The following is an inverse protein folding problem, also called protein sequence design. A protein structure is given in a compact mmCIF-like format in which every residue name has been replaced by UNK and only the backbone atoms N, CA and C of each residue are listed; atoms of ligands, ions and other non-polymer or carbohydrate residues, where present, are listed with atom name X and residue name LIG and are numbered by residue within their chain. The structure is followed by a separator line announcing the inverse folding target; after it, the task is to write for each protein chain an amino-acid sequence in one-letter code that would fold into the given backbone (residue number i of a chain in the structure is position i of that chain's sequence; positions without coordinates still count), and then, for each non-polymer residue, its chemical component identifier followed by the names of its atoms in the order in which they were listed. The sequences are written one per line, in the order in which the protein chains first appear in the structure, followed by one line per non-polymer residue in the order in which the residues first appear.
data_IF_877071806019
#
_entry.id   IF_877071806019
#
_cell.length_a   1.000
_cell.length_b   1.000
_cell.length_c   1.000
_cell.angle_alpha   90.00
_cell.angle_beta   90.00
_cell.angle_gamma   90.00
#
_symmetry.space_group_name_H-M   'P 1'
#
loop_
_entity.id
_entity.type
_entity.pdbx_description
1 polymer ?
#
# COMPACT_ATOMS: atom_id res chain seq x y z
N UNK A 1 -37.83 -27.47 -60.48
CA UNK A 1 -37.96 -26.60 -61.96
C UNK A 1 -36.43 -26.62 -62.08
N UNK A 2 -36.28 -26.78 -63.48
CA UNK A 2 -35.48 -26.07 -64.96
C UNK A 2 -34.33 -25.64 -63.90
N UNK A 3 -33.29 -26.07 -64.75
CA UNK A 3 -32.45 -26.56 -66.11
C UNK A 3 -31.81 -25.80 -66.77
N UNK A 4 -30.68 -25.49 -67.19
CA UNK A 4 -29.80 -24.76 -68.18
C UNK A 4 -28.49 -24.44 -67.28
N UNK A 5 -27.64 -24.29 -67.62
CA UNK A 5 -26.30 -24.81 -69.10
C UNK A 5 -25.29 -25.52 -68.36
N UNK A 6 -25.22 -26.97 -68.22
CA UNK A 6 -23.99 -27.45 -69.24
C UNK A 6 -23.09 -27.00 -70.09
N UNK A 7 -21.74 -27.00 -70.01
CA UNK A 7 -20.68 -27.57 -70.63
C UNK A 7 -19.61 -25.77 -71.39
N UNK A 8 -18.48 -26.03 -70.33
CA UNK A 8 -17.16 -25.96 -71.05
C UNK A 8 -16.42 -26.19 -70.28
N UNK A 9 -16.02 -26.92 -71.40
CA UNK A 9 -14.41 -27.74 -71.05
C UNK A 9 -13.77 -28.61 -70.55
N UNK A 10 -14.11 -29.78 -70.41
CA UNK A 10 -13.44 -31.07 -70.40
C UNK A 10 -12.04 -30.74 -71.23
N UNK A 11 -11.13 -29.55 -71.15
CA UNK A 11 -9.79 -29.91 -71.53
C UNK A 11 -8.93 -29.38 -70.19
N UNK A 12 -8.48 -29.89 -69.51
CA UNK A 12 -7.27 -29.49 -68.50
C UNK A 12 -6.84 -30.51 -67.50
N UNK A 13 -6.91 -32.01 -68.40
CA UNK A 13 -5.74 -32.99 -67.89
C UNK A 13 -4.91 -33.37 -68.88
N UNK A 14 -4.43 -32.72 -69.70
CA UNK A 14 -3.22 -32.80 -70.51
C UNK A 14 -2.35 -31.64 -70.40
N UNK A 15 -2.03 -30.74 -69.21
CA UNK A 15 -0.77 -30.04 -69.01
C UNK A 15 -0.03 -29.97 -67.98
N UNK A 16 0.17 -31.25 -67.63
CA UNK A 16 1.07 -31.44 -66.32
C UNK A 16 2.63 -32.10 -66.96
N UNK A 17 2.59 -32.32 -68.14
CA UNK A 17 3.73 -33.43 -68.23
C UNK A 17 5.07 -32.24 -68.87
N UNK A 18 4.58 -31.29 -69.46
CA UNK A 18 5.94 -29.84 -69.92
C UNK A 18 5.75 -28.39 -69.25
N UNK A 19 6.20 -28.83 -67.38
CA UNK A 19 7.10 -27.70 -67.43
C UNK A 19 8.10 -27.97 -67.46
N UNK A 20 8.56 -27.07 -68.82
CA UNK A 20 9.76 -27.21 -69.58
C UNK A 20 10.75 -27.35 -68.97
N UNK A 21 11.76 -28.44 -70.11
CA UNK A 21 13.24 -28.82 -69.78
C UNK A 21 13.45 -27.35 -70.20
N UNK A 22 12.93 -26.10 -70.86
CA UNK A 22 13.09 -24.62 -70.73
C UNK A 22 13.78 -24.14 -69.26
N UNK A 23 13.26 -24.90 -68.18
CA UNK A 23 13.29 -24.00 -67.02
C UNK A 23 14.85 -24.68 -66.53
N UNK A 24 14.91 -25.27 -67.10
CA UNK A 24 16.44 -26.24 -66.89
C UNK A 24 17.34 -25.43 -67.35
N UNK A 25 17.40 -25.67 -68.69
CA UNK A 25 18.15 -24.51 -69.56
C UNK A 25 18.19 -23.55 -69.09
N UNK A 26 17.74 -22.54 -68.36
CA UNK A 26 17.67 -21.08 -68.58
C UNK A 26 18.21 -21.03 -67.02
N UNK A 27 18.72 -21.70 -66.14
CA UNK A 27 19.42 -22.13 -64.84
C UNK A 27 21.26 -22.33 -65.52
N UNK A 28 21.52 -22.55 -66.34
CA UNK A 28 23.00 -22.78 -66.66
C UNK A 28 23.45 -21.99 -67.36
N UNK A 29 24.15 -20.95 -67.34
CA UNK A 29 24.83 -19.88 -67.74
C UNK A 29 25.74 -20.20 -69.05
N UNK A 30 25.12 -20.45 -70.14
CA UNK A 30 26.05 -20.85 -71.27
C UNK A 30 26.39 -19.22 -72.06
N UNK A 31 27.16 -19.17 -71.73
CA UNK A 31 28.27 -17.82 -72.20
C UNK A 31 27.86 -17.92 -73.45
N UNK A 32 26.89 -16.98 -74.45
CA UNK A 32 26.87 -17.04 -75.61
C UNK A 32 27.75 -16.48 -76.42
N UNK A 33 27.96 -17.14 -78.01
CA UNK A 33 29.39 -16.66 -78.43
C UNK A 33 30.30 -15.18 -78.53
N UNK A 34 28.89 -14.09 -78.17
CA UNK A 34 28.95 -12.99 -78.41
C UNK A 34 29.82 -12.65 -76.66
N UNK A 35 29.42 -12.97 -75.89
CA UNK A 35 30.14 -12.93 -74.21
C UNK A 35 31.63 -13.50 -73.91
N UNK A 36 31.88 -14.70 -75.01
CA UNK A 36 33.37 -15.22 -75.15
C UNK A 36 34.24 -14.29 -75.69
N UNK A 37 33.24 -13.59 -76.91
CA UNK A 37 34.70 -12.74 -77.68
C UNK A 37 34.79 -11.25 -76.87
N UNK A 38 33.98 -11.15 -76.23
CA UNK A 38 34.01 -9.68 -74.91
C UNK A 38 34.79 -9.97 -73.60
N UNK A 39 35.03 -11.77 -73.18
CA UNK A 39 36.04 -11.91 -72.04
C UNK A 39 37.33 -12.13 -72.70
N UNK A 40 37.42 -12.39 -74.18
CA UNK A 40 38.76 -12.24 -74.76
C UNK A 40 39.50 -10.95 -75.38
N UNK A 41 38.47 -10.05 -75.73
CA UNK A 41 38.91 -9.10 -76.01
C UNK A 41 38.71 -8.17 -75.17
N UNK A 42 38.26 -8.43 -73.47
CA UNK A 42 38.67 -7.32 -71.81
C UNK A 42 39.78 -8.30 -71.76
N UNK A 43 40.25 -9.07 -72.39
CA UNK A 43 42.00 -9.80 -71.96
C UNK A 43 42.83 -9.07 -72.54
N UNK A 44 42.61 -8.66 -73.57
CA UNK A 44 43.44 -8.27 -74.66
C UNK A 44 43.51 -6.77 -74.20
N UNK A 45 42.24 -5.86 -73.71
CA UNK A 45 41.81 -4.65 -73.58
C UNK A 45 43.24 -3.77 -72.23
N UNK A 46 43.54 -5.03 -71.05
CA UNK A 46 43.71 -4.91 -70.04
C UNK A 46 45.27 -5.55 -70.13
N UNK A 47 45.56 -6.31 -71.16
CA UNK A 47 46.80 -6.54 -71.40
C UNK A 47 47.78 -5.18 -72.07
N UNK A 48 46.86 -4.33 -72.87
CA UNK A 48 47.56 -3.30 -73.64
C UNK A 48 47.60 -2.16 -72.65
N UNK A 49 46.47 -2.09 -71.95
CA UNK A 49 46.86 -0.94 -70.65
C UNK A 49 47.92 -1.31 -69.65
N UNK A 50 47.58 -2.54 -68.99
CA UNK A 50 48.88 -3.00 -68.08
C UNK A 50 50.39 -2.69 -68.54
N UNK A 51 50.39 -2.95 -69.85
CA UNK A 51 51.66 -2.48 -71.11
C UNK A 51 52.13 -1.07 -70.78
N UNK A 52 50.98 -0.15 -71.46
CA UNK A 52 51.06 1.29 -71.11
C UNK A 52 51.63 1.72 -69.96
N UNK A 53 50.60 1.29 -68.63
CA UNK A 53 50.65 1.43 -67.36
C UNK A 53 52.52 1.12 -67.13
N UNK A 54 52.84 -0.02 -67.45
CA UNK A 54 54.27 -0.48 -66.88
C UNK A 54 55.28 0.53 -67.69
N UNK A 55 55.21 0.55 -68.85
CA UNK A 55 55.92 1.68 -69.58
C UNK A 55 55.90 3.20 -68.87
N UNK A 56 54.52 3.66 -68.50
CA UNK A 56 54.79 4.91 -67.56
C UNK A 56 55.53 4.81 -66.34
N UNK A 57 55.44 3.98 -65.47
CA UNK A 57 55.84 3.71 -63.90
C UNK A 57 57.38 3.43 -64.23
N UNK A 58 57.91 2.90 -64.83
CA UNK A 58 59.31 2.59 -64.34
C UNK A 58 60.41 3.54 -65.75
N UNK A 59 60.15 4.83 -65.34
CA UNK A 59 61.16 5.90 -66.30
C UNK A 59 62.93 5.60 -65.83
N UNK A 60 63.23 4.73 -66.28
CA UNK A 60 64.95 4.98 -66.55
C UNK A 60 65.32 3.75 -65.81
N UNK A 61 65.96 3.31 -66.73
CA UNK A 61 67.19 2.13 -66.82
C UNK A 61 67.34 1.69 -68.35
N UNK A 62 68.43 1.48 -68.92
CA UNK A 62 68.99 1.04 -70.52
C UNK A 62 69.55 -0.75 -70.06
N UNK A 63 67.74 -1.06 -70.22
CA UNK A 63 67.73 -2.49 -70.23
C UNK A 63 66.78 -2.49 -71.84
N UNK A 64 66.90 -1.74 -72.48
CA UNK A 64 65.60 -2.17 -73.12
C UNK A 64 65.91 -2.87 -74.77
N UNK A 65 67.68 -3.26 -74.74
CA UNK A 65 67.65 -4.41 -75.76
C UNK A 65 67.57 -5.74 -75.60
N UNK A 66 67.57 -6.54 -74.46
CA UNK A 66 67.24 -7.72 -73.66
C UNK A 66 66.16 -7.91 -73.29
N UNK A 67 64.94 -6.83 -72.68
CA UNK A 67 63.73 -6.79 -72.71
C UNK A 67 63.00 -7.02 -73.99
N UNK A 68 62.94 -6.20 -74.97
CA UNK A 68 62.58 -6.73 -76.57
C UNK A 68 62.87 -7.67 -76.93
N UNK A 69 63.94 -8.50 -76.88
CA UNK A 69 64.22 -9.57 -77.53
C UNK A 69 63.88 -10.90 -76.52
N UNK A 70 63.55 -11.08 -75.76
CA UNK A 70 62.56 -11.63 -74.84
C UNK A 70 61.07 -11.88 -74.89
N UNK A 71 60.76 -10.81 -75.24
CA UNK A 71 59.24 -10.19 -75.10
C UNK A 71 58.91 -10.51 -76.47
N UNK A 72 60.06 -10.44 -77.64
CA UNK A 72 59.61 -10.58 -78.83
C UNK A 72 60.04 -12.00 -78.89
N UNK A 73 60.29 -12.63 -78.47
CA UNK A 73 60.45 -14.39 -78.72
C UNK A 73 59.12 -15.13 -77.54
N UNK A 74 58.80 -14.65 -76.59
CA UNK A 74 57.52 -15.50 -76.02
C UNK A 74 56.28 -14.81 -76.11
N UNK A 75 55.85 -13.91 -76.57
CA UNK A 75 55.01 -13.16 -77.08
C UNK A 75 53.95 -13.93 -78.52
N UNK A 76 55.14 -14.36 -79.48
CA UNK A 76 54.19 -14.98 -80.66
C UNK A 76 54.21 -16.21 -80.17
N UNK A 77 55.28 -16.80 -79.37
CA UNK A 77 55.32 -18.22 -78.98
C UNK A 77 54.19 -18.45 -77.76
N UNK A 78 53.75 -17.63 -76.55
CA UNK A 78 52.34 -17.88 -75.79
C UNK A 78 51.38 -17.58 -77.08
N UNK A 79 50.99 -17.05 -77.74
CA UNK A 79 50.37 -16.66 -78.83
C UNK A 79 49.61 -17.71 -79.69
N UNK A 80 50.86 -18.27 -80.35
CA UNK A 80 50.23 -19.59 -81.13
C UNK A 80 50.43 -20.83 -80.00
N UNK A 81 51.02 -21.21 -78.64
CA UNK A 81 50.36 -22.01 -77.95
C UNK A 81 48.78 -21.95 -77.78
N UNK A 82 48.40 -20.81 -77.32
CA UNK A 82 47.24 -20.61 -77.26
C UNK A 82 46.39 -21.11 -78.53
N UNK A 83 47.12 -20.75 -79.56
CA UNK A 83 46.26 -21.10 -80.85
C UNK A 83 46.78 -22.52 -81.41
N UNK A 84 47.26 -23.14 -81.05
CA UNK A 84 47.73 -24.55 -81.19
C UNK A 84 47.14 -25.61 -80.30
N UNK A 85 46.95 -25.33 -78.51
CA UNK A 85 46.85 -26.19 -77.83
C UNK A 85 46.04 -25.44 -76.63
N UNK A 86 45.53 -24.67 -76.72
CA UNK A 86 44.38 -23.66 -76.12
C UNK A 86 42.84 -23.83 -76.52
N UNK A 87 42.86 -23.22 -78.54
CA UNK A 87 41.73 -23.18 -79.23
C UNK A 87 41.32 -24.73 -79.72
N UNK A 88 42.39 -25.33 -79.54
CA UNK A 88 41.68 -26.92 -79.88
C UNK A 88 40.88 -27.35 -78.24
N UNK A 89 41.94 -27.20 -77.72
CA UNK A 89 41.82 -28.02 -76.57
C UNK A 89 39.93 -27.47 -76.03
N UNK A 90 39.63 -25.90 -75.98
CA UNK A 90 38.66 -25.59 -75.78
C UNK A 90 37.52 -26.06 -76.94
N UNK A 91 37.96 -25.95 -77.81
CA UNK A 91 36.93 -26.91 -79.08
C UNK A 91 36.78 -28.15 -78.78
N UNK A 92 37.86 -28.96 -78.30
CA UNK A 92 37.70 -30.33 -78.01
C UNK A 92 36.82 -30.09 -76.30
N UNK A 93 37.11 -29.61 -75.89
CA UNK A 93 36.22 -29.23 -74.32
C UNK A 93 34.48 -29.04 -74.76
N UNK A 94 34.34 -28.03 -75.75
CA UNK A 94 33.26 -27.55 -76.21
C UNK A 94 32.77 -28.79 -77.39
N UNK A 95 33.29 -29.08 -78.37
CA UNK A 95 32.62 -30.48 -78.66
C UNK A 95 32.59 -31.53 -77.93
N UNK A 96 33.13 -31.78 -76.46
CA UNK A 96 32.63 -32.96 -75.29
C UNK A 96 31.55 -32.47 -74.60
N UNK A 97 31.60 -30.77 -74.64
CA UNK A 97 30.68 -30.48 -73.75
C UNK A 97 28.91 -30.16 -74.82
N UNK A 98 29.13 -30.18 -75.79
CA UNK A 98 27.81 -29.82 -76.62
C UNK A 98 27.77 -31.71 -77.35
N UNK A 99 28.74 -32.72 -77.17
CA UNK A 99 28.05 -33.89 -77.35
C UNK A 99 27.63 -34.61 -76.02
N UNK A 100 28.15 -33.65 -74.56
CA UNK A 100 27.60 -33.91 -73.36
C UNK A 100 26.24 -33.84 -73.43
N UNK A 101 25.72 -35.05 -73.83
CA UNK A 101 24.30 -35.05 -73.94
C UNK A 101 23.24 -34.45 -72.55
N UNK A 102 23.16 -33.54 -72.52
CA UNK A 102 22.24 -33.00 -71.45
C UNK A 102 20.99 -34.18 -71.37
N UNK A 103 20.60 -34.47 -72.67
CA UNK A 103 19.74 -35.45 -72.64
C UNK A 103 19.92 -36.35 -72.27
N UNK A 104 21.06 -37.34 -72.28
CA UNK A 104 21.76 -38.37 -71.35
C UNK A 104 21.65 -38.43 -69.98
N UNK A 105 22.13 -36.91 -69.23
CA UNK A 105 22.11 -36.91 -68.17
C UNK A 105 20.70 -36.72 -67.31
N UNK A 106 19.20 -36.05 -68.13
CA UNK A 106 18.06 -36.23 -68.07
C UNK A 106 17.31 -37.46 -68.43
N UNK A 107 17.80 -38.55 -69.01
CA UNK A 107 17.68 -40.14 -69.40
C UNK A 107 18.42 -40.59 -68.23
N UNK A 108 18.99 -40.44 -67.62
CA UNK A 108 19.62 -41.27 -66.42
C UNK A 108 18.59 -40.89 -65.15
N UNK A 109 17.47 -41.53 -65.05
CA UNK A 109 16.27 -41.75 -64.08
C UNK A 109 16.49 -41.37 -62.43
N UNK A 110 17.87 -42.27 -62.31
CA UNK A 110 18.87 -41.57 -61.31
C UNK A 110 19.18 -40.57 -60.55
N UNK A 111 20.14 -39.85 -61.71
CA UNK A 111 20.14 -38.58 -61.30
C UNK A 111 18.89 -37.44 -61.28
N UNK A 112 17.70 -37.59 -62.26
CA UNK A 112 16.73 -37.23 -62.27
C UNK A 112 16.26 -37.06 -61.15
N UNK A 113 15.59 -38.14 -60.38
CA UNK A 113 15.28 -38.53 -59.08
C UNK A 113 16.12 -38.02 -57.95
N UNK A 114 17.42 -38.32 -57.64
CA UNK A 114 18.58 -37.28 -57.22
C UNK A 114 18.40 -36.14 -56.97
N UNK A 115 18.34 -35.32 -57.88
CA UNK A 115 17.92 -33.74 -58.22
C UNK A 115 16.25 -33.62 -57.75
N UNK A 116 15.35 -34.08 -58.10
CA UNK A 116 13.96 -33.76 -57.55
C UNK A 116 14.21 -33.87 -55.98
N UNK A 117 14.48 -35.17 -55.15
CA UNK A 117 15.13 -34.85 -53.70
C UNK A 117 15.78 -34.10 -53.18
N UNK A 118 17.34 -33.80 -54.01
CA UNK A 118 17.86 -32.38 -53.29
C UNK A 118 16.81 -31.41 -53.11
N UNK A 119 15.91 -30.83 -54.66
CA UNK A 119 15.35 -29.92 -54.69
C UNK A 119 14.42 -30.09 -53.78
N UNK A 120 13.31 -30.89 -53.42
CA UNK A 120 12.41 -30.97 -52.34
C UNK A 120 13.17 -31.17 -50.92
N UNK A 121 14.39 -31.77 -50.51
CA UNK A 121 14.93 -31.17 -49.48
C UNK A 121 15.18 -29.70 -48.86
N UNK A 122 15.95 -29.51 -50.06
CA UNK A 122 16.34 -27.83 -50.11
C UNK A 122 14.85 -26.73 -49.89
N UNK A 123 14.07 -27.19 -50.29
CA UNK A 123 12.77 -26.49 -50.31
C UNK A 123 12.09 -26.60 -48.78
N UNK A 124 11.66 -27.71 -48.24
CA UNK A 124 11.12 -28.27 -47.53
C UNK A 124 12.04 -27.58 -46.08
N UNK A 125 13.25 -27.77 -46.17
CA UNK A 125 14.52 -27.17 -45.09
C UNK A 125 14.35 -25.35 -45.15
N UNK A 126 14.16 -25.17 -46.05
CA UNK A 126 14.18 -23.56 -46.06
C UNK A 126 12.82 -23.07 -45.81
N UNK A 127 12.10 -23.64 -46.16
CA UNK A 127 10.67 -23.32 -45.34
C UNK A 127 10.25 -23.63 -44.13
N UNK A 128 10.77 -24.76 -43.69
CA UNK A 128 10.98 -25.16 -41.79
C UNK A 128 11.90 -24.22 -41.23
N UNK A 129 13.24 -23.34 -41.85
CA UNK A 129 13.67 -22.40 -41.30
C UNK A 129 12.94 -21.12 -41.42
N UNK A 130 12.84 -21.28 -42.37
CA UNK A 130 11.65 -19.36 -42.71
C UNK A 130 10.41 -19.54 -41.56
N UNK A 131 10.14 -20.69 -41.24
CA UNK A 131 9.18 -20.74 -40.16
C UNK A 131 9.78 -20.93 -38.62
N UNK A 132 10.58 -21.67 -38.92
CA UNK A 132 11.19 -21.56 -36.99
C UNK A 132 11.68 -20.17 -37.33
N UNK A 133 12.36 -19.45 -37.94
CA UNK A 133 12.63 -17.74 -37.84
C UNK A 133 11.76 -16.99 -37.02
N UNK A 134 10.16 -16.93 -37.89
CA UNK A 134 9.15 -16.20 -37.70
C UNK A 134 8.62 -16.72 -36.11
N UNK A 135 8.72 -18.25 -36.06
CA UNK A 135 8.24 -18.19 -34.29
C UNK A 135 9.17 -18.09 -33.70
N UNK A 136 10.27 -18.24 -33.86
CA UNK A 136 11.13 -17.70 -32.82
C UNK A 136 11.24 -16.33 -32.43
N UNK A 137 10.81 -15.49 -33.26
CA UNK A 137 10.79 -14.20 -33.12
C UNK A 137 9.42 -13.75 -32.33
N UNK A 138 8.33 -14.51 -32.69
CA UNK A 138 6.91 -14.41 -31.61
C UNK A 138 7.39 -15.09 -30.60
N UNK A 139 7.81 -16.43 -30.14
CA UNK A 139 8.34 -16.62 -28.93
C UNK A 139 9.36 -15.58 -28.19
N UNK A 140 10.24 -15.54 -28.61
CA UNK A 140 10.89 -14.56 -28.07
C UNK A 140 10.19 -13.40 -27.28
N UNK A 141 9.22 -12.63 -28.32
CA UNK A 141 8.37 -11.73 -27.79
C UNK A 141 7.49 -12.05 -26.97
N UNK A 142 7.37 -13.21 -26.65
CA UNK A 142 5.97 -13.66 -25.43
C UNK A 142 7.06 -13.45 -24.41
N UNK A 143 8.09 -14.21 -24.36
CA UNK A 143 9.10 -14.25 -23.36
C UNK A 143 9.27 -13.28 -22.54
N UNK A 144 9.62 -12.07 -23.63
CA UNK A 144 10.20 -10.55 -23.43
C UNK A 144 8.80 -10.37 -21.87
N UNK A 145 7.48 -10.50 -22.70
CA UNK A 145 6.21 -10.19 -22.56
C UNK A 145 5.94 -10.61 -20.42
N UNK A 146 6.19 -12.23 -20.46
CA UNK A 146 6.81 -13.09 -19.39
C UNK A 146 7.30 -12.09 -18.66
N UNK A 147 8.47 -12.21 -18.83
CA UNK A 147 9.31 -11.13 -18.13
C UNK A 147 8.83 -9.81 -17.74
N UNK A 148 8.52 -9.18 -18.33
CA UNK A 148 7.93 -7.39 -18.02
C UNK A 148 6.98 -7.69 -16.74
N UNK A 149 5.77 -8.74 -17.24
CA UNK A 149 4.50 -8.96 -16.15
C UNK A 149 5.37 -9.28 -14.87
N UNK A 150 5.50 -10.85 -14.95
CA UNK A 150 6.80 -11.19 -14.05
C UNK A 150 7.26 -10.11 -12.77
N UNK A 151 8.16 -9.28 -13.45
CA UNK A 151 9.07 -7.67 -13.09
C UNK A 151 7.72 -7.27 -12.19
N UNK A 152 6.91 -6.96 -12.82
CA UNK A 152 5.56 -6.03 -12.51
C UNK A 152 5.09 -6.05 -11.12
N UNK A 153 4.26 -7.63 -11.44
CA UNK A 153 3.59 -7.91 -10.36
C UNK A 153 4.77 -8.27 -8.77
N UNK A 154 6.31 -8.37 -9.49
CA UNK A 154 7.06 -8.94 -8.00
C UNK A 154 7.26 -7.45 -7.31
N UNK A 155 7.41 -6.70 -8.20
CA UNK A 155 7.36 -5.02 -7.77
C UNK A 155 6.54 -4.54 -6.95
N UNK A 156 5.28 -5.15 -7.49
CA UNK A 156 3.88 -5.06 -7.15
C UNK A 156 3.78 -5.15 -5.41
N UNK A 157 3.98 -6.55 -5.50
CA UNK A 157 4.07 -7.23 -4.52
C UNK A 157 4.58 -6.73 -3.21
N UNK A 158 6.38 -6.41 -3.57
CA UNK A 158 7.39 -5.56 -2.96
C UNK A 158 7.07 -4.64 -1.98
N UNK A 159 6.36 -3.11 -3.21
CA UNK A 159 5.72 -2.60 -2.75
C UNK A 159 4.49 -2.41 -1.80
N UNK A 160 3.54 -3.47 -1.69
CA UNK A 160 2.12 -3.70 -0.85
C UNK A 160 2.82 -4.07 0.04
N UNK A 161 3.91 -5.06 0.68
CA UNK A 161 4.76 -5.64 1.35
C UNK A 161 5.32 -4.22 2.22
N UNK A 162 5.94 -3.46 1.71
CA UNK A 162 6.74 -2.57 2.33
C UNK A 162 5.39 -1.37 3.01
N UNK A 163 4.13 -1.16 2.08
CA UNK A 163 2.99 -0.21 2.94
C UNK A 163 2.57 -1.40 4.12
N UNK A 164 2.25 -2.67 4.10
CA UNK A 164 1.94 -3.48 5.41
C UNK A 164 2.98 -3.06 6.49
N UNK A 165 4.16 -2.87 6.58
CA UNK A 165 5.35 -3.11 6.96
C UNK A 165 5.72 -1.43 7.90
N UNK A 166 4.84 -0.63 6.63
CA UNK A 166 4.96 0.86 7.12
C UNK A 166 3.65 0.92 8.16
N UNK A 167 2.41 0.21 7.84
CA UNK A 167 1.09 0.38 8.34
C UNK A 167 1.33 -0.32 9.76
N UNK A 168 1.42 -1.26 10.12
CA UNK A 168 2.32 -2.18 10.79
C UNK A 168 3.21 -1.08 12.38
N UNK A 169 4.20 -0.88 11.78
CA UNK A 169 5.13 -0.11 12.07
C UNK A 169 4.14 1.63 13.36
N UNK A 170 3.16 1.94 12.18
CA UNK A 170 2.83 2.94 12.60
C UNK A 170 1.76 2.60 14.13
N UNK A 171 1.28 1.34 13.35
CA UNK A 171 0.18 1.12 14.23
C UNK A 171 0.92 0.92 15.41
N UNK A 172 2.08 -0.04 15.91
CA UNK A 172 2.60 -0.32 16.78
C UNK A 172 3.28 1.21 17.62
N UNK A 173 3.80 2.08 16.94
CA UNK A 173 4.31 3.23 17.83
C UNK A 173 3.10 4.04 18.04
N UNK A 174 2.06 4.10 18.34
CA UNK A 174 0.94 4.48 18.30
C UNK A 174 0.34 3.86 18.92
N UNK A 175 0.36 2.80 19.69
CA UNK A 175 -0.23 2.13 20.36
C UNK A 175 0.68 2.03 21.67
N UNK A 176 1.71 2.56 21.54
CA UNK A 176 2.34 2.35 23.03
C UNK A 176 3.06 3.39 23.23
N UNK A 177 2.49 4.37 22.35
CA UNK A 177 2.15 5.97 22.62
C UNK A 177 0.89 5.92 24.09
N UNK A 178 -0.25 5.43 23.03
CA UNK A 178 -1.02 5.18 23.83
C UNK A 178 -1.63 4.59 25.20
N UNK A 179 -1.01 3.62 24.96
CA UNK A 179 -0.44 2.40 26.59
C UNK A 179 0.16 3.14 27.72
N UNK A 180 1.31 4.14 26.77
CA UNK A 180 1.98 4.78 27.89
C UNK A 180 1.25 5.87 28.66
N UNK A 181 0.22 6.64 27.89
CA UNK A 181 -0.77 7.81 27.84
C UNK A 181 -2.08 7.07 29.34
N UNK A 182 -2.47 5.66 29.00
CA UNK A 182 -3.44 5.00 30.02
C UNK A 182 -2.42 4.94 30.84
N UNK A 183 -0.90 4.27 31.25
CA UNK A 183 -0.76 4.07 32.21
C UNK A 183 -0.38 5.15 33.38
N UNK A 184 0.08 6.42 32.42
CA UNK A 184 -0.21 7.62 33.31
C UNK A 184 -1.41 7.73 33.88
N UNK A 185 -2.70 7.78 33.49
CA UNK A 185 -3.66 8.41 33.24
C UNK A 185 -4.61 7.87 34.75
N UNK A 186 -3.61 6.34 34.58
CA UNK A 186 -4.06 5.32 35.70
C UNK A 186 -3.35 5.05 37.12
N UNK A 187 -2.12 6.06 36.84
CA UNK A 187 -1.57 5.87 37.74
C UNK A 187 -1.87 7.43 38.66
N UNK A 188 -1.81 8.05 38.11
CA UNK A 188 -2.87 9.29 38.52
C UNK A 188 -4.02 9.65 39.18
N UNK A 189 -4.91 8.61 38.51
CA UNK A 189 -5.68 8.35 38.93
C UNK A 189 -5.90 7.70 40.20
N UNK A 190 -5.28 6.72 40.55
CA UNK A 190 -5.24 6.18 41.68
C UNK A 190 -4.69 7.21 42.73
N UNK A 191 -3.56 7.66 42.33
CA UNK A 191 -2.96 9.52 43.36
C UNK A 191 -3.68 10.28 43.93
N UNK A 192 -4.86 10.25 42.73
CA UNK A 192 -6.08 10.80 43.20
C UNK A 192 -7.52 10.72 44.14
N UNK A 193 -7.34 9.38 44.02
CA UNK A 193 -8.19 8.68 44.65
C UNK A 193 -8.11 8.29 46.17
N UNK A 194 -6.66 8.20 46.26
CA UNK A 194 -6.13 7.88 47.72
C UNK A 194 -5.98 9.54 48.43
N UNK A 195 -6.05 10.43 47.37
CA UNK A 195 -6.02 11.99 48.04
C UNK A 195 -7.65 12.15 48.71
N UNK A 196 -8.22 11.62 47.47
CA UNK A 196 -9.84 11.97 47.91
C UNK A 196 -10.10 10.94 49.29
N UNK A 197 -10.00 9.54 49.48
CA UNK A 197 -9.95 8.78 50.42
C UNK A 197 -8.86 9.76 51.93
N UNK A 198 -7.75 10.30 52.00
CA UNK A 198 -7.45 11.14 53.08
C UNK A 198 -8.74 12.21 53.24
N UNK A 199 -9.13 12.73 52.64
CA UNK A 199 -10.20 13.90 52.10
C UNK A 199 -11.36 13.78 52.97
N UNK A 200 -11.89 12.85 52.69
CA UNK A 200 -13.16 11.79 53.57
C UNK A 200 -12.59 12.02 55.15
N UNK A 201 -11.78 11.00 55.04
CA UNK A 201 -11.27 10.35 56.66
C UNK A 201 -11.34 11.81 57.48
N UNK A 202 -10.29 13.09 56.94
CA UNK A 202 -10.26 14.24 57.61
C UNK A 202 -11.88 15.16 57.92
N UNK A 203 -12.66 14.88 56.74
CA UNK A 203 -14.15 15.53 56.75
C UNK A 203 -14.74 14.50 57.88
N UNK A 204 -14.89 13.30 57.72
CA UNK A 204 -15.78 12.80 58.79
C UNK A 204 -14.68 12.95 60.33
N UNK A 205 -13.99 13.30 60.52
CA UNK A 205 -13.34 13.28 61.88
C UNK A 205 -13.50 14.77 61.65
N UNK A 206 -13.61 15.81 61.57
CA UNK A 206 -14.25 17.29 61.28
C UNK A 206 -15.44 16.79 61.87
N UNK A 207 -16.63 16.32 61.17
CA UNK A 207 -17.79 16.03 61.69
C UNK A 207 -17.84 15.43 62.85
N UNK A 208 -16.97 14.52 63.30
CA UNK A 208 -17.69 13.70 64.92
C UNK A 208 -17.29 15.10 65.95
N UNK A 209 -15.88 15.88 65.52
CA UNK A 209 -15.45 16.55 66.31
C UNK A 209 -16.31 17.66 66.75
N UNK A 210 -16.94 18.17 65.57
CA UNK A 210 -18.20 18.82 65.85
C UNK A 210 -19.34 18.68 66.24
N UNK A 211 -19.66 17.14 66.20
CA UNK A 211 -20.95 16.73 66.79
C UNK A 211 -21.22 17.34 67.88
N UNK A 212 -19.70 16.87 68.32
CA UNK A 212 -19.39 16.39 70.29
C UNK A 212 -19.21 17.93 70.82
N UNK A 213 -18.42 18.70 70.06
CA UNK A 213 -18.53 19.96 70.69
C UNK A 213 -19.97 20.84 70.47
N UNK A 214 -20.71 20.65 69.67
CA UNK A 214 -22.20 21.29 69.52
C UNK A 214 -22.84 20.66 70.56
N UNK A 215 -23.18 19.53 70.88
CA UNK A 215 -23.24 18.78 72.25
C UNK A 215 -22.78 19.72 73.57
N UNK A 216 -21.77 19.48 73.48
CA UNK A 216 -21.19 20.23 75.04
C UNK A 216 -21.13 21.20 75.02
N UNK A 217 -21.56 22.51 73.93
CA UNK A 217 -22.24 23.67 73.83
C UNK A 217 -23.76 24.05 74.25
N UNK A 218 -24.50 22.66 74.05
CA UNK A 218 -25.71 22.53 74.65
C UNK A 218 -25.57 22.14 75.63
N UNK A 219 -25.40 21.77 76.26
CA UNK A 219 -25.40 21.34 77.90
C UNK A 219 -24.66 22.44 78.70
N UNK A 220 -23.53 23.57 78.07
CA UNK A 220 -23.40 24.32 78.70
C UNK A 220 -24.23 25.48 78.76
N UNK A 221 -24.89 25.72 77.53
CA UNK A 221 -26.39 26.67 77.53
C UNK A 221 -27.25 26.10 78.36
N UNK A 222 -27.89 25.11 78.42
CA UNK A 222 -28.85 24.47 79.24
C UNK A 222 -28.23 24.80 81.11
N UNK A 223 -27.25 24.76 81.41
CA UNK A 223 -26.73 24.96 82.84
C UNK A 223 -27.05 26.31 82.83
N UNK A 224 -26.39 27.04 81.88
CA UNK A 224 -26.59 28.67 81.94
C UNK A 224 -27.58 29.35 82.26
N UNK A 225 -28.66 28.34 81.82
CA UNK A 225 -30.27 28.98 81.48
C UNK A 225 -30.43 28.28 83.09
N UNK A 226 -30.42 27.08 83.58
CA UNK A 226 -30.57 26.95 84.72
C UNK A 226 -30.12 27.82 85.77
N UNK A 227 -29.08 28.18 86.05
CA UNK A 227 -28.51 28.92 86.58
C UNK A 227 -29.00 30.39 86.95
N UNK A 228 -29.31 31.29 85.58
CA UNK A 228 -29.97 32.01 85.48
C UNK A 228 -31.73 32.26 86.31
N UNK A 229 -32.26 30.83 85.67
CA UNK A 229 -33.37 31.00 86.86
C UNK A 229 -33.38 31.05 88.02
N UNK A 230 -32.88 29.85 88.45
CA UNK A 230 -32.10 30.41 90.09
C UNK A 230 -32.50 30.99 90.75
N UNK A 231 -31.05 32.29 89.63
CA UNK A 231 -30.87 33.44 90.46
C UNK A 231 -32.40 34.29 90.01
N UNK A 232 -33.32 34.34 89.07
CA UNK A 232 -34.46 34.69 89.12
C UNK A 232 -34.88 34.88 90.51
N UNK A 233 -35.36 33.47 90.78
CA UNK A 233 -35.98 32.80 91.92
C UNK A 233 -35.64 33.84 93.10
N UNK A 234 -34.27 33.77 93.29
CA UNK A 234 -33.81 34.54 94.50
C UNK A 234 -33.98 35.98 94.51
N UNK A 235 -34.07 36.25 93.19
CA UNK A 235 -33.89 38.32 93.39
C UNK A 235 -35.64 38.41 93.16
N UNK A 236 -36.79 37.89 93.09
CA UNK A 236 -37.82 37.81 93.75
C UNK A 236 -38.07 37.75 94.78
N UNK A 237 -37.14 36.58 95.35
CA UNK A 237 -37.45 36.33 97.33
C UNK A 237 -36.94 37.86 97.94
N UNK A 238 -35.77 38.20 97.45
CA UNK A 238 -35.00 39.64 98.15
C UNK A 238 -36.30 41.04 98.21
N UNK A 239 -36.99 40.61 96.71
CA UNK A 239 -38.02 41.81 96.13
C UNK A 239 -39.27 41.56 97.03
N UNK A 240 -39.85 40.26 97.28
CA UNK A 240 -40.65 40.44 98.45
C UNK A 240 -40.28 40.45 99.74
N UNK A 241 -39.10 40.19 100.52
CA UNK A 241 -38.46 40.34 101.56
C UNK A 241 -38.51 41.93 101.67
N UNK A 242 -37.48 42.87 100.26
CA UNK A 242 -37.62 44.05 100.99
C UNK A 242 -39.06 44.37 100.56
N UNK A 243 -39.78 44.50 99.97
CA UNK A 243 -41.40 44.86 100.02
C UNK A 243 -42.03 44.45 101.71
N UNK A 244 -42.00 43.16 102.05
CA UNK A 244 -42.80 43.07 103.35
C UNK A 244 -41.56 43.94 104.60
N UNK A 245 -40.42 44.38 104.32
CA UNK A 245 -39.94 45.53 105.33
C UNK A 245 -40.23 46.61 104.94
N UNK A 246 -40.58 46.86 103.92
CA UNK A 246 -40.98 48.70 103.72
C UNK A 246 -42.69 48.47 104.41
N UNK A 247 -43.48 47.54 104.15
CA UNK A 247 -44.29 47.38 105.13
C UNK A 247 -44.36 47.32 106.74
N UNK A 248 -43.37 46.65 107.11
CA UNK A 248 -42.71 46.80 108.68
C UNK A 248 -42.42 47.91 109.04
N UNK A 249 -41.43 48.77 108.23
CA UNK A 249 -41.08 49.67 108.74
C UNK A 249 -42.31 50.97 108.11
N UNK A 250 -42.99 50.99 107.57
CA UNK A 250 -44.42 51.97 107.60
C UNK A 250 -45.22 51.55 108.60
N UNK A 251 -45.73 50.67 109.19
CA UNK A 251 -45.95 50.30 110.49
C UNK A 251 -45.38 50.88 111.63
N UNK A 252 -44.49 50.60 111.89
CA UNK A 252 -43.33 51.25 112.60
C UNK A 252 -43.00 52.66 113.21
N UNK A 253 -42.76 53.60 111.40
CA UNK A 253 -43.09 54.96 111.42
C UNK A 253 -44.72 55.56 111.91
N UNK A 254 -45.65 55.06 111.45
CA UNK A 254 -47.04 55.34 112.10
C UNK A 254 -47.56 55.38 113.90
N UNK A 255 -46.57 54.02 114.05
CA UNK A 255 -46.48 53.77 115.33
C UNK A 255 -45.52 54.72 116.16
N UNK A 256 -44.72 55.05 115.72
CA UNK A 256 -43.21 55.63 116.44
C UNK A 256 -44.19 57.54 116.52
N UNK A 257 -45.31 57.71 115.38
CA UNK A 257 -46.12 59.04 115.12
C UNK A 257 -46.88 59.20 116.08
N UNK A 258 -47.48 57.99 117.01
CA UNK A 258 -48.65 57.75 117.82
C UNK A 258 -48.33 58.18 118.53
N UNK A 259 -46.99 58.04 119.34
CA UNK A 259 -45.89 57.47 120.24
C UNK A 259 -45.77 59.52 120.53
N UNK A 260 -46.01 60.17 119.98
CA UNK A 260 -45.89 61.28 119.68
C UNK A 260 -43.69 62.08 120.19
N UNK A 261 -43.42 62.79 121.12
CA UNK A 261 -42.08 63.13 121.19
C UNK A 261 -41.59 62.21 121.65
N UNK A 262 -41.93 60.92 122.47
CA UNK A 262 -41.31 59.71 122.92
C UNK A 262 -40.45 58.61 122.04
N UNK A 263 -41.56 58.80 120.60
CA UNK A 263 -41.48 58.03 119.61
C UNK A 263 -40.28 58.52 118.28
N UNK A 264 -39.89 59.70 118.92
CA UNK A 264 -38.87 60.64 117.70
C UNK A 264 -37.53 59.37 116.98
N UNK A 265 -37.29 59.18 117.92
CA UNK A 265 -35.93 58.23 117.45
C UNK A 265 -36.45 56.82 116.82
N UNK A 266 -37.84 56.29 117.08
CA UNK A 266 -37.92 55.04 116.50
C UNK A 266 -38.46 55.82 114.95
N UNK A 267 -39.06 57.02 114.91
CA UNK A 267 -39.10 57.53 113.44
C UNK A 267 -38.42 57.59 112.52
N UNK A 268 -37.30 57.69 113.09
CA UNK A 268 -35.76 58.06 112.12
C UNK A 268 -35.42 56.68 111.97
N UNK A 269 -34.97 55.95 112.93
CA UNK A 269 -34.94 54.41 112.10
C UNK A 269 -36.03 54.09 111.39
N UNK A 270 -37.13 53.97 111.37
CA UNK A 270 -38.38 53.53 110.59
C UNK A 270 -38.27 54.13 109.00
N UNK A 271 -38.36 55.22 109.41
CA UNK A 271 -37.92 56.12 107.70
C UNK A 271 -36.50 55.46 107.34
N UNK A 272 -35.25 55.54 107.84
CA UNK A 272 -33.84 54.75 107.61
C UNK A 272 -34.37 53.73 106.57
N UNK A 273 -34.70 52.14 107.35
CA UNK A 273 -35.09 50.83 106.54
C UNK A 273 -36.31 51.30 105.96
N UNK A 274 -37.13 51.82 105.95
CA UNK A 274 -38.05 52.41 104.63
C UNK A 274 -37.10 52.44 103.20
N UNK A 275 -36.33 53.55 103.34
CA UNK A 275 -35.30 54.01 102.60
C UNK A 275 -34.71 52.32 102.21
N UNK A 276 -33.46 52.34 102.82
CA UNK A 276 -32.96 51.02 102.57
C UNK A 276 -33.80 50.19 102.00
N UNK A 277 -34.90 49.32 102.15
CA UNK A 277 -36.37 48.58 101.66
C UNK A 277 -36.58 48.80 100.48
N UNK A 278 -36.88 50.34 100.21
CA UNK A 278 -36.86 51.17 98.75
C UNK A 278 -35.72 50.60 97.48
N UNK A 279 -35.05 50.79 97.90
CA UNK A 279 -33.30 50.90 97.88
C UNK A 279 -32.91 49.46 97.32
N UNK A 280 -33.54 48.30 97.97
CA UNK A 280 -33.10 46.84 97.97
C UNK A 280 -33.94 46.44 96.81
N UNK A 281 -35.37 46.71 96.82
CA UNK A 281 -36.28 46.88 96.20
C UNK A 281 -36.06 47.07 94.26
N UNK A 282 -35.36 48.67 94.18
CA UNK A 282 -35.13 48.98 93.04
C UNK A 282 -33.80 47.93 92.77
N UNK A 283 -33.20 47.72 93.47
CA UNK A 283 -31.17 46.79 92.83
C UNK A 283 -32.08 45.26 92.65
N UNK A 284 -33.22 44.71 93.92
CA UNK A 284 -33.51 43.11 92.82
C UNK A 284 -34.18 43.68 91.57
N UNK A 285 -34.85 44.53 91.27
CA UNK A 285 -35.54 44.77 89.53
C UNK A 285 -34.40 45.32 88.89
N UNK A 286 -33.57 46.02 89.12
CA UNK A 286 -32.38 45.92 87.89
C UNK A 286 -31.82 44.76 87.61
N UNK A 287 -31.66 43.81 89.12
CA UNK A 287 -30.80 42.22 88.82
C UNK A 287 -31.65 41.47 87.74
N UNK A 288 -33.29 41.42 87.91
CA UNK A 288 -33.86 40.81 87.71
C UNK A 288 -33.84 40.86 85.85
N UNK A 289 -33.80 42.57 85.62
CA UNK A 289 -33.53 42.83 84.55
C UNK A 289 -32.21 42.41 83.68
N UNK A 290 -31.06 42.39 83.99
CA UNK A 290 -30.24 41.99 84.00
C UNK A 290 -29.75 40.16 83.04
N UNK A 291 -30.79 39.56 84.86
CA UNK A 291 -30.95 38.05 84.10
C UNK A 291 -32.17 37.71 82.52
N UNK A 292 -32.64 38.58 82.66
CA UNK A 292 -33.70 38.70 81.25
C UNK A 292 -32.27 38.66 80.18
N UNK A 293 -31.95 39.86 80.32
CA UNK A 293 -30.76 40.19 79.10
C UNK A 293 -29.99 39.23 79.39
N UNK A 294 -29.20 38.46 80.26
CA UNK A 294 -28.69 37.14 80.43
C UNK A 294 -29.18 36.33 78.71
N UNK A 295 -30.84 35.89 79.52
CA UNK A 295 -31.54 34.58 79.26
C UNK A 295 -31.40 35.05 77.94
N UNK A 296 -31.86 36.14 77.59
CA UNK A 296 -32.14 36.39 75.68
C UNK A 296 -31.21 36.44 74.70
N UNK A 297 -29.63 37.20 75.24
CA UNK A 297 -28.53 37.01 74.77
C UNK A 297 -27.92 35.54 74.53
N UNK A 298 -28.00 34.48 75.46
CA UNK A 298 -27.75 33.24 75.49
C UNK A 298 -28.72 32.51 74.68
N UNK A 299 -29.67 33.08 74.14
CA UNK A 299 -30.94 32.02 73.36
C UNK A 299 -30.72 32.60 72.15
N UNK A 300 -30.47 33.75 72.19
CA UNK A 300 -29.68 34.67 70.48
C UNK A 300 -28.56 33.91 69.65
N UNK A 301 -27.89 34.23 71.09
CA UNK A 301 -26.32 33.27 70.66
C UNK A 301 -26.36 31.41 70.34
N UNK A 302 -27.25 30.63 71.08
CA UNK A 302 -27.91 29.64 70.73
C UNK A 302 -28.48 29.20 68.98
N UNK A 303 -29.34 30.69 68.56
CA UNK A 303 -29.55 30.35 67.35
C UNK A 303 -28.51 30.58 66.45
N UNK A 304 -27.72 31.75 67.04
CA UNK A 304 -26.24 32.44 65.90
C UNK A 304 -25.29 31.39 66.30
N UNK A 305 -25.26 30.38 67.23
CA UNK A 305 -24.08 29.53 67.67
C UNK A 305 -23.65 28.28 66.21
N UNK A 306 -24.82 28.44 65.31
CA UNK A 306 -24.85 28.02 63.85
C UNK A 306 -23.76 28.34 62.66
N UNK A 307 -23.39 29.28 62.77
CA UNK A 307 -23.44 30.65 61.89
C UNK A 307 -21.71 30.68 61.43
N UNK A 308 -21.79 31.16 60.16
CA UNK A 308 -20.61 31.57 59.44
C UNK A 308 -19.39 30.85 59.19
N UNK A 309 -18.41 30.85 60.00
CA UNK A 309 -17.28 30.81 60.04
C UNK A 309 -16.79 28.85 60.24
N UNK A 310 -17.62 28.06 60.42
CA UNK A 310 -17.61 27.13 60.80
C UNK A 310 -18.44 26.51 59.26
N UNK A 311 -18.85 27.23 59.18
CA UNK A 311 -19.91 26.66 57.59
C UNK A 311 -19.05 26.68 56.63
N UNK A 312 -18.07 27.95 56.37
CA UNK A 312 -17.58 28.65 55.68
C UNK A 312 -15.79 27.22 55.14
N UNK A 313 -15.78 27.00 56.69
CA UNK A 313 -14.66 25.65 56.56
C UNK A 313 -15.14 24.13 56.16
N UNK A 314 -16.62 24.24 56.49
CA UNK A 314 -16.85 22.82 55.71
C UNK A 314 -17.02 22.73 54.56
N UNK A 315 -17.65 24.23 53.98
CA UNK A 315 -17.53 24.53 52.10
C UNK A 315 -16.70 24.67 52.09
N UNK A 316 -15.16 25.22 52.08
CA UNK A 316 -14.36 24.77 51.35
C UNK A 316 -13.78 23.44 51.66
N UNK A 317 -13.54 22.06 52.88
CA UNK A 317 -13.59 21.21 52.69
C UNK A 317 -14.42 20.67 51.42
N UNK A 318 -15.84 20.71 51.09
CA UNK A 318 -16.83 20.37 50.70
C UNK A 318 -15.88 20.50 49.08
N UNK A 319 -16.05 21.69 48.93
CA UNK A 319 -15.11 22.00 47.68
C UNK A 319 -14.05 21.44 47.21
N UNK A 320 -13.24 21.51 48.23
CA UNK A 320 -12.04 20.79 47.83
C UNK A 320 -12.13 19.26 47.34
N UNK A 321 -12.82 18.76 48.17
CA UNK A 321 -13.45 17.25 48.01
C UNK A 321 -14.40 17.10 46.65
N UNK A 322 -15.16 18.08 46.15
CA UNK A 322 -15.68 18.08 44.46
C UNK A 322 -15.07 18.62 43.73
N UNK A 323 -14.19 19.54 43.37
CA UNK A 323 -13.09 19.47 42.96
C UNK A 323 -12.01 18.29 42.26
N UNK A 324 -11.65 17.81 43.31
CA UNK A 324 -10.64 16.32 43.26
C UNK A 324 -11.71 15.27 42.40
N UNK A 325 -13.02 15.22 42.82
CA UNK A 325 -13.97 14.36 42.39
C UNK A 325 -14.03 14.76 40.57
N UNK A 326 -14.35 16.44 40.37
CA UNK A 326 -14.02 16.59 39.35
C UNK A 326 -12.70 16.52 38.17
N UNK A 327 -11.65 16.26 38.49
CA UNK A 327 -10.51 15.93 38.21
C UNK A 327 -10.55 14.38 37.92
N UNK A 328 -10.71 13.46 39.32
CA UNK A 328 -11.20 12.48 38.62
C UNK A 328 -12.18 12.41 37.11
N UNK A 329 -13.17 12.72 37.17
CA UNK A 329 -14.08 12.55 36.31
C UNK A 329 -13.66 12.78 34.73
N UNK A 330 -12.52 13.98 34.28
CA UNK A 330 -12.24 14.35 33.31
C UNK A 330 -11.31 13.21 33.09
N UNK A 331 -10.52 12.98 34.43
CA UNK A 331 -9.79 11.83 33.66
C UNK A 331 -10.14 10.48 33.15
N UNK A 332 -11.61 9.64 33.65
CA UNK A 332 -11.91 8.80 33.28
C UNK A 332 -12.68 9.13 31.67
N UNK A 333 -13.36 10.45 31.48
CA UNK A 333 -13.96 10.78 30.16
C UNK A 333 -12.03 11.05 29.32
N UNK A 334 -10.82 11.36 29.37
CA UNK A 334 -9.73 10.74 28.77
C UNK A 334 -9.36 9.65 28.81
N UNK A 335 -9.42 9.07 29.45
CA UNK A 335 -9.47 7.33 29.85
C UNK A 335 -10.13 6.77 28.73
N UNK A 336 -11.13 7.23 28.57
CA UNK A 336 -12.67 6.68 27.17
C UNK A 336 -12.23 6.83 26.02
N UNK A 337 -11.70 8.34 25.95
CA UNK A 337 -10.99 9.08 24.70
C UNK A 337 -10.12 7.68 23.73
N UNK A 338 -8.93 8.03 24.68
CA UNK A 338 -7.89 7.45 24.50
C UNK A 338 -8.18 5.52 23.90
N UNK A 339 -8.94 4.98 24.55
CA UNK A 339 -9.62 4.01 24.66
C UNK A 339 -10.27 3.60 23.02
N UNK A 340 -11.36 4.29 22.55
CA UNK A 340 -11.93 4.75 21.80
C UNK A 340 -10.56 5.13 20.27
N UNK A 341 -10.10 6.16 20.85
CA UNK A 341 -8.93 6.41 19.54
C UNK A 341 -8.00 4.91 19.20
N UNK A 342 -7.96 4.08 20.49
CA UNK A 342 -7.01 2.88 19.88
C UNK A 342 -7.93 2.03 19.16
N UNK A 343 -9.40 1.87 19.36
CA UNK A 343 -9.83 0.59 18.73
C UNK A 343 -10.08 1.69 17.42
N UNK A 344 -10.38 3.11 17.18
CA UNK A 344 -10.05 3.77 15.71
C UNK A 344 -9.12 3.39 14.70
N UNK A 345 -7.82 3.14 15.39
CA UNK A 345 -6.46 3.04 14.70
C UNK A 345 -6.61 1.67 14.46
N UNK A 346 -7.02 0.92 15.26
CA UNK A 346 -6.79 -0.78 14.99
C UNK A 346 -7.50 -0.78 13.94
N UNK A 347 -8.70 -0.63 14.01
CA UNK A 347 -10.07 -1.02 12.64
C UNK A 347 -9.56 -0.22 11.37
N UNK A 348 -8.68 1.12 11.54
CA UNK A 348 -8.71 1.66 10.03
C UNK A 348 -7.07 0.96 9.50
N UNK A 349 -5.91 0.70 10.34
CA UNK A 349 -5.06 0.11 9.82
C UNK A 349 -5.52 -1.73 9.44
N UNK A 350 -6.39 -2.03 10.35
CA UNK A 350 -6.77 -3.41 9.97
C UNK A 350 -7.50 -3.53 8.78
N UNK A 351 -8.14 -2.57 8.23
CA UNK A 351 -8.33 -2.13 7.29
C UNK A 351 -7.27 -2.01 5.70
N UNK A 352 -6.44 -1.37 5.73
CA UNK A 352 -5.23 -0.44 5.29
C UNK A 352 -4.82 -2.19 4.81
N UNK A 353 -3.66 -2.86 5.63
CA UNK A 353 -3.83 -4.30 5.81
C UNK A 353 -4.53 -5.04 5.07
N UNK A 354 -5.72 -5.18 5.36
CA UNK A 354 -6.72 -6.10 4.40
C UNK A 354 -6.81 -5.79 2.74
N UNK A 355 -6.71 -4.03 2.46
CA UNK A 355 -6.41 -4.12 1.45
C UNK A 355 -5.54 -4.07 0.28
N UNK A 356 -4.36 -3.95 1.18
CA UNK A 356 -2.84 -4.34 0.79
C UNK A 356 -2.45 -6.05 0.53
N UNK A 357 -3.31 -6.62 1.42
CA UNK A 357 -3.03 -8.06 1.26
C UNK A 357 -4.21 -8.42 -0.18
N UNK A 358 -5.15 -7.61 0.01
CA UNK A 358 -5.52 -8.31 -1.30
C UNK A 358 -5.40 -7.72 -2.52
N UNK A 359 -4.56 -6.75 -2.34
CA UNK A 359 -4.13 -6.30 -3.86
C UNK A 359 -2.71 -7.36 -4.31
N UNK A 360 -1.97 -7.73 -3.20
CA UNK A 360 -1.14 -8.80 -3.52
C UNK A 360 -1.51 -10.16 -3.86
N UNK A 361 -2.87 -10.39 -3.06
CA UNK A 361 -2.94 -11.40 -3.84
C UNK A 361 -3.43 -11.61 -5.51
N UNK A 362 -4.25 -10.34 -5.78
CA UNK A 362 -4.20 -10.31 -7.23
C UNK A 362 -2.88 -9.99 -8.05
N UNK A 363 -2.11 -9.54 -7.40
CA UNK A 363 -0.60 -9.51 -7.70
C UNK A 363 -0.15 -11.23 -8.26
N UNK A 364 0.13 -12.03 -7.17
CA UNK A 364 -0.09 -13.20 -6.94
C UNK A 364 -0.44 -14.21 -8.10
N UNK A 365 -1.84 -14.03 -8.98
CA UNK A 365 -2.87 -14.41 -10.07
C UNK A 365 -1.80 -14.40 -11.28
N UNK A 366 -0.52 -13.34 -11.56
CA UNK A 366 0.15 -13.57 -12.49
C UNK A 366 0.86 -15.01 -12.87
N UNK A 367 1.24 -15.12 -11.47
CA UNK A 367 1.93 -16.87 -11.27
C UNK A 367 1.35 -17.74 -12.60
N UNK A 368 0.12 -17.92 -12.37
CA UNK A 368 -0.87 -18.65 -13.48
C UNK A 368 -0.78 -18.37 -14.61
N UNK A 369 -0.69 -17.12 -14.88
CA UNK A 369 -0.55 -16.70 -16.62
C UNK A 369 0.54 -16.78 -16.89
N UNK A 370 1.92 -16.94 -16.16
CA UNK A 370 3.24 -16.72 -16.41
C UNK A 370 3.19 -18.43 -16.77
N UNK A 371 2.79 -19.40 -15.84
CA UNK A 371 2.48 -20.67 -16.03
C UNK A 371 2.41 -21.17 -17.30
N UNK A 372 1.46 -20.83 -17.76
CA UNK A 372 0.48 -21.10 -18.89
C UNK A 372 0.79 -20.66 -20.53
N UNK A 373 1.65 -19.03 -20.18
CA UNK A 373 2.89 -18.50 -20.84
C UNK A 373 3.59 -19.87 -21.68
N UNK A 374 4.71 -20.18 -20.13
CA UNK A 374 5.66 -21.45 -20.25
C UNK A 374 5.30 -22.31 -20.75
N UNK A 375 3.98 -22.63 -20.53
CA UNK A 375 3.61 -24.04 -21.04
C UNK A 375 3.50 -24.25 -22.43
N UNK A 376 3.24 -23.15 -22.71
CA UNK A 376 2.67 -22.50 -24.81
C UNK A 376 4.24 -22.28 -25.34
N UNK A 377 4.66 -22.16 -24.57
CA UNK A 377 6.07 -21.91 -25.74
C UNK A 377 6.86 -23.11 -24.98
N UNK A 378 6.74 -24.18 -24.40
CA UNK A 378 7.51 -25.01 -24.38
C UNK A 378 6.56 -26.43 -25.42
N UNK A 379 5.24 -26.51 -25.17
CA UNK A 379 4.46 -27.08 -26.46
C UNK A 379 4.78 -26.21 -27.92
N UNK A 380 5.42 -25.27 -28.20
CA UNK A 380 5.67 -24.73 -29.32
C UNK A 380 7.22 -25.64 -29.84
N UNK A 381 8.24 -25.06 -28.81
CA UNK A 381 9.38 -25.66 -28.97
C UNK A 381 9.77 -27.44 -29.32
N UNK A 382 8.46 -27.95 -28.82
CA UNK A 382 8.41 -29.27 -29.30
C UNK A 382 7.39 -29.51 -30.61
N UNK A 383 7.12 -28.72 -31.03
CA UNK A 383 6.20 -29.10 -32.49
C UNK A 383 7.51 -28.45 -33.08
N UNK A 384 8.56 -27.52 -32.64
CA UNK A 384 9.76 -27.39 -33.98
C UNK A 384 10.61 -28.50 -33.64
N UNK A 385 11.15 -29.07 -32.46
CA UNK A 385 11.55 -30.17 -32.51
C UNK A 385 11.44 -31.43 -33.41
N UNK A 386 9.61 -31.78 -33.52
CA UNK A 386 9.17 -33.13 -33.95
C UNK A 386 9.13 -32.71 -35.59
N UNK A 387 8.78 -31.58 -35.80
CA UNK A 387 9.19 -30.73 -37.46
C UNK A 387 10.48 -31.16 -37.50
N UNK A 388 11.96 -30.82 -36.81
CA UNK A 388 13.45 -31.23 -37.36
C UNK A 388 13.17 -32.33 -37.34
N UNK A 389 12.81 -33.27 -36.46
CA UNK A 389 13.04 -34.62 -36.53
C UNK A 389 12.23 -35.31 -37.75
N UNK A 390 11.61 -35.01 -38.03
CA UNK A 390 10.62 -35.61 -39.08
C UNK A 390 11.32 -35.27 -40.50
N UNK A 391 11.59 -34.09 -40.66
CA UNK A 391 12.65 -33.68 -41.61
C UNK A 391 13.76 -34.61 -41.71
N UNK A 392 14.85 -34.56 -40.91
CA UNK A 392 15.77 -35.57 -40.80
C UNK A 392 15.27 -37.04 -41.58
N UNK A 393 14.03 -37.57 -40.47
CA UNK A 393 14.07 -39.13 -40.72
C UNK A 393 13.37 -39.55 -41.53
N UNK A 394 12.66 -38.25 -42.74
CA UNK A 394 12.09 -39.01 -43.64
C UNK A 394 12.77 -38.14 -45.26
N UNK A 395 13.99 -37.46 -45.07
CA UNK A 395 14.87 -37.00 -45.59
C UNK A 395 15.51 -37.72 -46.95
N UNK A 396 15.09 -39.31 -47.36
CA UNK A 396 14.90 -40.16 -48.38
C UNK A 396 13.58 -40.33 -48.89
N UNK A 397 12.33 -39.56 -48.65
CA UNK A 397 11.09 -39.99 -49.09
C UNK A 397 10.94 -38.78 -49.63
N UNK A 398 10.55 -38.56 -51.10
CA UNK A 398 10.20 -37.57 -51.86
C UNK A 398 8.96 -37.41 -51.76
N UNK A 399 8.26 -38.16 -51.33
CA UNK A 399 6.79 -37.68 -51.68
C UNK A 399 6.10 -37.39 -49.72
N UNK A 400 6.90 -37.82 -48.71
CA UNK A 400 6.54 -37.09 -47.58
C UNK A 400 7.31 -35.69 -47.57
N UNK A 401 8.21 -35.71 -47.74
CA UNK A 401 9.17 -33.94 -47.76
C UNK A 401 7.82 -33.22 -48.91
N UNK A 402 7.20 -33.30 -49.88
CA UNK A 402 6.58 -32.86 -50.82
C UNK A 402 4.89 -32.46 -50.17
N UNK A 403 4.76 -33.56 -48.90
CA UNK A 403 3.11 -33.49 -48.38
C UNK A 403 3.56 -32.62 -46.98
N UNK A 404 4.89 -32.84 -46.43
CA UNK A 404 5.03 -32.50 -45.11
C UNK A 404 4.54 -31.06 -44.45
N UNK A 405 4.01 -31.05 -43.33
CA UNK A 405 2.97 -29.87 -42.99
C UNK A 405 3.72 -28.78 -42.53
N UNK A 406 3.98 -27.49 -43.61
CA UNK A 406 5.05 -26.72 -43.27
C UNK A 406 4.82 -25.83 -42.00
N UNK A 407 5.93 -25.93 -41.01
CA UNK A 407 5.43 -24.80 -40.10
C UNK A 407 5.03 -23.60 -40.16
N UNK A 408 3.86 -23.02 -39.88
CA UNK A 408 3.37 -21.59 -40.16
C UNK A 408 3.39 -21.21 -38.67
N UNK A 409 3.83 -19.51 -38.43
CA UNK A 409 3.42 -19.14 -37.21
C UNK A 409 2.14 -18.95 -36.78
N UNK A 410 0.95 -18.73 -37.90
CA UNK A 410 0.02 -18.84 -37.85
C UNK A 410 -1.13 -19.71 -37.10
N UNK A 411 -0.38 -20.83 -36.97
CA UNK A 411 -0.77 -22.39 -36.49
C UNK A 411 -1.02 -21.50 -34.33
N UNK A 412 -0.17 -20.83 -33.81
CA UNK A 412 -0.16 -20.75 -32.64
C UNK A 412 -1.36 -19.72 -32.44
N UNK A 413 -1.84 -18.94 -33.57
CA UNK A 413 -3.20 -18.33 -32.83
C UNK A 413 -4.35 -19.14 -32.47
N UNK A 414 -4.59 -20.29 -33.00
CA UNK A 414 -5.31 -21.35 -32.47
C UNK A 414 -5.06 -21.79 -31.18
N UNK A 415 -3.66 -21.73 -30.53
CA UNK A 415 -3.63 -22.00 -29.20
C UNK A 415 -3.58 -20.98 -28.03
N UNK A 416 -3.52 -19.49 -28.35
CA UNK A 416 -3.95 -18.65 -27.31
C UNK A 416 -4.96 -18.52 -26.91
N UNK A 417 -5.03 -18.56 -25.91
CA UNK A 417 -6.17 -18.61 -24.56
C UNK A 417 -6.58 -17.09 -24.39
N UNK A 418 -5.12 -15.96 -24.03
CA UNK A 418 -5.35 -14.32 -23.48
C UNK A 418 -5.58 -13.44 -25.02
N UNK A 419 -6.17 -12.32 -25.06
CA UNK A 419 -5.70 -11.73 -25.78
C UNK A 419 -4.28 -10.79 -25.67
N UNK A 420 -3.98 -10.95 -25.01
CA UNK A 420 -2.36 -10.37 -24.54
C UNK A 420 -1.58 -10.89 -25.39
N UNK A 421 -1.93 -12.15 -25.62
CA UNK A 421 -1.05 -13.36 -26.22
C UNK A 421 -1.11 -12.68 -27.72
N UNK A 422 -2.34 -13.14 -27.76
CA UNK A 422 -2.96 -12.65 -29.58
C UNK A 422 -1.97 -11.28 -30.14
N UNK A 423 -2.22 -10.30 -29.10
CA UNK A 423 -1.63 -8.73 -29.66
C UNK A 423 -0.44 -9.09 -29.86
N UNK A 424 0.65 -9.21 -28.69
CA UNK A 424 2.21 -10.02 -29.21
C UNK A 424 2.51 -10.61 -30.37
N UNK A 425 1.75 -11.56 -30.43
CA UNK A 425 1.46 -12.58 -32.00
C UNK A 425 1.22 -11.67 -33.17
N UNK A 426 0.41 -10.74 -33.33
CA UNK A 426 0.05 -9.89 -34.48
C UNK A 426 1.09 -9.31 -34.59
N UNK A 427 2.11 -8.25 -33.81
CA UNK A 427 2.69 -7.13 -33.60
C UNK A 427 4.08 -7.74 -33.80
N UNK A 428 4.43 -9.41 -33.63
CA UNK A 428 5.65 -9.62 -34.31
C UNK A 428 5.53 -10.26 -35.87
N UNK A 429 4.70 -10.89 -36.13
CA UNK A 429 4.66 -11.72 -37.46
C UNK A 429 4.31 -10.92 -38.16
N UNK A 430 4.99 -10.19 -39.17
CA UNK A 430 4.83 -9.07 -39.76
C UNK A 430 3.19 -9.00 -40.75
N UNK A 431 2.73 -8.35 -40.87
CA UNK A 431 1.94 -7.76 -41.51
C UNK A 431 0.74 -7.87 -42.03
N UNK A 432 -0.61 -7.50 -41.65
CA UNK A 432 -2.27 -7.12 -41.97
C UNK A 432 -3.12 -8.39 -41.85
N UNK A 433 -2.18 -9.71 -41.73
CA UNK A 433 -3.64 -10.83 -42.09
C UNK A 433 -4.09 -11.45 -40.42
N UNK A 434 -2.93 -10.89 -39.45
CA UNK A 434 -3.30 -10.78 -38.20
C UNK A 434 -4.34 -10.51 -37.49
N UNK A 435 -4.25 -8.95 -37.98
CA UNK A 435 -5.35 -8.08 -37.48
C UNK A 435 -6.90 -8.63 -37.51
N UNK A 436 -7.08 -9.07 -38.86
CA UNK A 436 -8.35 -9.55 -39.20
C UNK A 436 -8.97 -10.61 -38.17
N UNK A 437 -8.09 -11.66 -37.91
CA UNK A 437 -8.22 -12.80 -36.56
C UNK A 437 -8.64 -12.18 -35.29
N UNK A 438 -7.77 -11.05 -34.71
CA UNK A 438 -7.93 -10.66 -33.37
C UNK A 438 -9.07 -10.37 -33.40
N UNK A 439 -10.13 -9.46 -34.08
CA UNK A 439 -11.36 -8.84 -34.17
C UNK A 439 -12.57 -10.12 -33.64
N UNK A 440 -12.37 -10.91 -33.79
CA UNK A 440 -13.47 -12.12 -33.74
C UNK A 440 -13.47 -13.04 -32.88
N UNK A 441 -12.65 -12.88 -32.40
CA UNK A 441 -12.50 -13.53 -30.46
C UNK A 441 -13.53 -13.39 -29.51
N UNK A 442 -13.58 -14.19 -28.50
CA UNK A 442 -14.80 -14.22 -27.58
C UNK A 442 -14.01 -13.16 -26.41
N UNK A 443 -15.77 -12.29 -25.87
CA UNK A 443 -15.24 -11.14 -24.85
C UNK A 443 -15.05 -12.04 -23.72
N UNK A 444 -14.57 -13.53 -23.22
CA UNK A 444 -14.88 -13.73 -22.08
C UNK A 444 -13.34 -14.36 -21.43
N UNK A 445 -12.03 -13.62 -21.16
CA UNK A 445 -11.30 -14.48 -20.52
C UNK A 445 -11.27 -14.93 -19.38
N UNK A 446 -11.29 -16.15 -19.51
CA UNK A 446 -11.49 -17.19 -18.17
C UNK A 446 -10.41 -17.02 -17.11
N UNK A 447 -10.36 -15.75 -16.87
CA UNK A 447 -8.94 -15.64 -15.15
C UNK A 447 -9.46 -16.95 -14.38
#
# INVERSE_FOLDING_TARGET
MKSKDNNVDRNNSANRGEIGARDITDGLIILTHKQLWLLLFGFYVISVVLYVILDIVVPGHHTGKLHMSLFGLIFPTDVLLLQSVGIPGLLVIFYRASKFDTRKLVEDKKLVTTYRRCKAILNSTTSTLTGIEQINNVLSAQMSEVTATTDAAATSIIKQLQMIDESVTILSTSLREDVAKIDRLKNSSSDQLLSVEHSLEEMSDYIRERESSTLEHKAKIEEVIAQTSNLSELTQLVKSIAAQTNLLALNAAIEAARAGESGRGFAVVADEVRQLSAQSSAAAENIETEIFKVQHTVTEKMSSMVDEELIAQESRKLRLFSDQLSVISTMYASYDSVNRRMIEIIENNAEQVRQNVMSSYASVQFQDITRQRLEQVMGTLGTINQNIIDLLTHSNDEDYLANMKMLHVDQLMDQYLMDAQRQTHANTSNGERATVKAEAAPQIELF
#
